data_IF_089411403406
#
_entry.id   IF_089411403406
#
_cell.length_a   1.000
_cell.length_b   1.000
_cell.length_c   1.000
_cell.angle_alpha   90.00
_cell.angle_beta   90.00
_cell.angle_gamma   90.00
#
_symmetry.space_group_name_H-M   'P 1'
#
loop_
_entity.id
_entity.type
_entity.pdbx_description
1 polymer ?
#
# COMPACT_ATOMS: atom_id res chain seq x y z
N UNK A 1 -14.64 2.44 50.43
CA UNK A 1 -14.83 3.23 49.29
C UNK A 1 -14.39 2.57 48.32
N UNK A 2 -14.99 1.53 48.25
CA UNK A 2 -14.73 0.70 46.68
C UNK A 2 -14.37 0.93 45.46
N UNK A 3 -13.07 0.89 44.91
CA UNK A 3 -12.71 1.58 43.57
C UNK A 3 -13.45 0.67 42.67
N UNK A 4 -14.71 1.21 41.80
CA UNK A 4 -14.61 0.34 41.14
C UNK A 4 -13.41 1.06 39.37
N UNK A 5 -13.29 -0.62 39.41
CA UNK A 5 -12.52 0.02 37.95
C UNK A 5 -13.15 -0.17 36.81
N UNK A 6 -13.40 1.19 36.23
CA UNK A 6 -14.07 1.36 34.95
C UNK A 6 -13.55 0.61 34.02
N UNK A 7 -13.64 -0.62 33.59
CA UNK A 7 -13.22 -1.29 32.42
C UNK A 7 -13.36 -0.66 31.14
N UNK A 8 -12.21 -0.21 30.93
CA UNK A 8 -11.41 0.67 29.71
C UNK A 8 -12.79 -0.25 28.37
N UNK A 9 -13.65 0.23 27.74
CA UNK A 9 -14.20 -0.55 26.65
C UNK A 9 -13.19 -0.20 25.33
N UNK A 10 -12.60 -1.55 25.51
CA UNK A 10 -11.69 -1.90 24.48
C UNK A 10 -12.50 -2.05 23.33
N UNK A 11 -12.92 -1.81 22.49
CA UNK A 11 -13.03 -1.63 21.37
C UNK A 11 -12.77 -2.84 20.47
N UNK A 12 -11.86 -3.46 20.97
CA UNK A 12 -11.49 -4.68 20.10
C UNK A 12 -12.21 -5.34 20.48
N UNK A 13 -13.17 -5.61 19.13
CA UNK A 13 -14.25 -6.84 18.80
C UNK A 13 -13.59 -7.51 17.61
N UNK A 14 -13.01 -8.61 17.44
CA UNK A 14 -13.02 -9.32 16.93
C UNK A 14 -13.77 -10.35 15.52
N UNK A 15 -15.22 -8.86 16.04
CA UNK A 15 -16.04 -9.92 15.19
C UNK A 15 -16.42 -9.56 13.45
N UNK A 16 -15.09 -8.72 12.82
CA UNK A 16 -14.32 -8.40 11.69
C UNK A 16 -14.11 -9.70 10.85
N UNK A 17 -13.40 -11.06 11.67
CA UNK A 17 -13.44 -12.37 11.29
C UNK A 17 -14.61 -12.95 10.70
N UNK A 18 -16.06 -12.81 10.82
CA UNK A 18 -16.97 -13.09 10.33
C UNK A 18 -16.96 -12.78 8.84
N UNK A 19 -16.49 -11.80 8.44
CA UNK A 19 -17.00 -11.58 7.02
C UNK A 19 -16.02 -11.72 6.20
N UNK A 20 -14.62 -12.41 6.09
CA UNK A 20 -13.93 -13.31 5.09
C UNK A 20 -14.44 -14.67 5.04
N UNK A 21 -14.82 -15.32 6.59
CA UNK A 21 -15.22 -16.93 6.69
C UNK A 21 -16.78 -17.09 6.07
N UNK A 22 -17.37 -15.86 6.15
CA UNK A 22 -18.55 -15.97 5.15
C UNK A 22 -18.20 -15.90 3.60
N UNK A 23 -17.66 -15.13 3.42
CA UNK A 23 -16.88 -15.04 1.85
C UNK A 23 -16.13 -16.00 1.86
N UNK A 24 -15.09 -16.64 2.46
CA UNK A 24 -14.48 -17.93 1.90
C UNK A 24 -15.89 -19.05 1.96
N UNK A 25 -16.48 -19.56 2.97
CA UNK A 25 -17.52 -20.23 2.76
C UNK A 25 -18.59 -20.29 1.50
N UNK A 26 -19.00 -19.19 1.14
CA UNK A 26 -19.60 -18.99 -0.23
C UNK A 26 -18.92 -19.22 -1.55
N UNK A 27 -17.18 -18.88 -1.34
CA UNK A 27 -16.56 -18.83 -2.48
C UNK A 27 -16.53 -20.67 -2.83
N UNK A 28 -16.30 -21.46 -1.46
CA UNK A 28 -15.92 -22.89 -1.53
C UNK A 28 -17.46 -23.36 -1.95
N UNK A 29 -18.10 -22.97 -1.96
CA UNK A 29 -19.67 -23.58 -2.85
C UNK A 29 -19.91 -23.02 -3.26
N UNK A 30 -19.66 -22.16 -4.12
CA UNK A 30 -20.28 -21.05 -5.08
C UNK A 30 -19.31 -20.32 -5.89
N UNK A 31 -18.10 -20.66 -5.69
CA UNK A 31 -17.21 -19.89 -6.31
C UNK A 31 -16.99 -20.29 -7.91
N UNK A 32 -17.28 -21.32 -8.44
CA UNK A 32 -17.56 -22.48 -9.69
C UNK A 32 -18.78 -21.89 -10.57
N UNK A 33 -19.91 -20.83 -9.92
CA UNK A 33 -21.07 -20.11 -10.77
C UNK A 33 -20.58 -19.03 -11.66
N UNK A 34 -21.35 -19.87 -13.11
CA UNK A 34 -21.39 -18.38 -13.95
C UNK A 34 -22.33 -17.46 -14.11
N UNK A 35 -23.34 -17.62 -13.37
CA UNK A 35 -24.33 -16.64 -13.75
C UNK A 35 -23.68 -15.56 -12.88
N UNK A 36 -23.91 -14.32 -13.76
CA UNK A 36 -23.59 -13.15 -13.65
C UNK A 36 -24.13 -12.40 -12.36
N UNK A 37 -25.45 -12.30 -11.87
CA UNK A 37 -25.73 -11.65 -10.75
C UNK A 37 -25.00 -12.66 -9.65
N UNK A 38 -24.77 -14.11 -9.32
CA UNK A 38 -24.14 -14.84 -8.50
C UNK A 38 -22.29 -14.44 -8.81
N UNK A 39 -21.98 -14.22 -9.64
CA UNK A 39 -20.28 -13.65 -9.60
C UNK A 39 -20.43 -12.43 -9.25
N UNK A 40 -21.29 -11.66 -9.38
CA UNK A 40 -21.17 -9.89 -8.57
C UNK A 40 -21.55 -10.19 -7.37
N UNK A 41 -22.48 -10.91 -6.69
CA UNK A 41 -22.46 -11.04 -5.30
C UNK A 41 -21.48 -11.57 -4.52
N UNK A 42 -20.85 -12.56 -5.26
CA UNK A 42 -19.49 -13.15 -4.50
C UNK A 42 -18.57 -12.24 -4.45
N UNK A 43 -18.18 -11.63 -5.48
CA UNK A 43 -16.98 -10.57 -5.59
C UNK A 43 -17.08 -9.63 -4.68
N UNK A 44 -18.23 -8.63 -4.30
CA UNK A 44 -18.80 -7.76 -3.58
C UNK A 44 -18.92 -8.62 -2.06
N UNK A 45 -18.69 -10.13 -1.73
CA UNK A 45 -19.17 -10.39 -0.91
C UNK A 45 -17.34 -10.62 -0.08
N UNK A 46 -16.80 -10.68 -1.35
CA UNK A 46 -15.18 -11.30 -1.23
C UNK A 46 -14.64 -9.96 -0.44
N UNK A 47 -14.62 -8.67 -1.23
CA UNK A 47 -14.55 -7.41 -1.61
C UNK A 47 -14.67 -7.13 0.10
N UNK A 48 -15.88 -7.22 0.70
CA UNK A 48 -15.98 -7.25 2.21
C UNK A 48 -14.96 -7.67 2.93
N UNK A 49 -15.01 -8.98 2.90
CA UNK A 49 -13.96 -9.77 3.48
C UNK A 49 -13.17 -9.59 4.00
N UNK A 50 -12.86 -8.80 2.16
CA UNK A 50 -11.13 -8.93 2.16
C UNK A 50 -10.82 -7.10 3.04
N UNK A 51 -11.57 -6.12 2.40
CA UNK A 51 -11.87 -4.70 3.56
C UNK A 51 -11.52 -5.09 4.92
N UNK A 52 -12.76 -5.77 5.53
CA UNK A 52 -12.95 -6.11 6.74
C UNK A 52 -11.45 -6.47 7.64
N UNK A 53 -11.06 -7.61 7.27
CA UNK A 53 -9.62 -8.25 7.22
C UNK A 53 -8.71 -7.19 7.15
N UNK A 54 -8.53 -6.76 5.81
CA UNK A 54 -7.18 -5.65 6.06
C UNK A 54 -7.23 -4.58 7.29
N UNK A 55 -8.37 -4.01 7.58
CA UNK A 55 -8.72 -2.96 8.17
C UNK A 55 -8.19 -3.22 9.82
N UNK A 56 -8.51 -4.62 10.20
CA UNK A 56 -8.12 -5.42 11.20
C UNK A 56 -6.50 -5.39 11.45
N UNK A 57 -6.28 -6.11 10.32
CA UNK A 57 -4.67 -6.12 10.31
C UNK A 57 -3.93 -4.76 10.36
N UNK A 58 -5.00 -3.80 10.07
CA UNK A 58 -3.71 -2.09 10.49
C UNK A 58 -3.93 -2.12 11.90
N UNK A 59 -5.39 -2.12 12.17
CA UNK A 59 -5.77 -1.77 13.26
C UNK A 59 -4.70 -2.48 14.42
N UNK A 60 -4.45 -4.01 14.52
CA UNK A 60 -3.70 -4.57 15.27
C UNK A 60 -2.07 -3.99 14.88
N UNK A 61 -1.73 -3.47 13.99
CA UNK A 61 -0.12 -3.14 13.04
C UNK A 61 0.05 -1.95 14.09
N UNK A 62 -0.99 -0.59 14.36
CA UNK A 62 -1.44 0.33 14.87
C UNK A 62 -0.92 0.12 16.39
N UNK A 63 -1.67 -0.99 17.16
CA UNK A 63 -1.52 -0.91 18.44
C UNK A 63 0.23 -1.78 18.50
N UNK A 64 0.54 -2.88 17.92
CA UNK A 64 1.51 -3.01 17.91
C UNK A 64 3.36 -1.28 17.69
N UNK A 65 2.51 -1.08 16.85
CA UNK A 65 3.26 0.14 16.43
C UNK A 65 3.62 0.87 17.42
N UNK A 66 2.29 1.39 18.09
CA UNK A 66 2.03 2.15 19.42
C UNK A 66 3.06 1.86 20.73
N UNK A 67 3.24 0.12 21.06
CA UNK A 67 4.11 -0.29 21.96
C UNK A 67 5.57 -0.07 21.37
N UNK A 68 6.16 0.06 20.40
CA UNK A 68 7.35 -0.18 19.70
C UNK A 68 8.12 1.63 19.67
N UNK A 69 6.91 2.32 19.66
CA UNK A 69 7.48 3.75 19.62
C UNK A 69 7.93 3.70 17.83
N UNK A 70 8.32 4.87 17.55
CA UNK A 70 8.67 5.64 16.45
C UNK A 70 10.51 5.31 16.40
N UNK A 71 10.99 4.80 15.32
CA UNK A 71 10.47 4.89 14.01
C UNK A 71 10.10 3.26 13.45
N UNK A 72 10.05 2.23 14.71
CA UNK A 72 9.81 0.77 14.64
C UNK A 72 8.60 0.81 14.50
N UNK A 73 7.42 1.77 14.99
CA UNK A 73 5.90 1.38 14.94
C UNK A 73 5.46 1.71 13.17
N UNK A 74 6.03 2.85 12.82
CA UNK A 74 5.77 3.16 10.75
C UNK A 74 6.60 1.99 9.87
N UNK A 75 7.83 1.04 10.02
CA UNK A 75 8.11 0.04 10.01
C UNK A 75 6.81 -1.01 10.16
N UNK A 76 6.89 -1.75 10.95
CA UNK A 76 5.99 -2.73 11.38
C UNK A 76 4.26 -2.17 10.45
N UNK A 77 3.98 -1.22 10.65
CA UNK A 77 2.26 -0.98 9.59
C UNK A 77 2.99 -1.34 7.79
N UNK A 78 3.90 -0.25 7.43
CA UNK A 78 4.50 -0.77 6.07
C UNK A 78 4.83 -2.36 5.64
N UNK A 79 5.53 -2.55 6.93
CA UNK A 79 6.09 -4.31 6.75
C UNK A 79 4.80 -5.59 6.65
N UNK A 80 3.71 -5.33 7.37
CA UNK A 80 2.17 -5.74 7.13
C UNK A 80 1.86 -5.56 5.71
N UNK A 81 1.39 -4.29 5.28
CA UNK A 81 1.20 -4.12 4.19
C UNK A 81 2.05 -5.24 2.93
N UNK A 82 3.23 -4.54 2.89
CA UNK A 82 4.03 -5.42 2.43
C UNK A 82 4.12 -7.11 2.24
N UNK A 83 3.73 -7.48 3.70
CA UNK A 83 3.58 -8.91 3.43
C UNK A 83 2.23 -9.48 2.82
N UNK A 84 1.02 -8.82 2.93
CA UNK A 84 0.27 -8.69 2.16
C UNK A 84 0.21 -8.54 0.73
N UNK A 85 0.65 -7.82 0.00
CA UNK A 85 1.15 -7.80 -0.84
C UNK A 85 1.74 -9.00 -1.54
N UNK A 86 2.71 -9.33 -1.19
CA UNK A 86 4.09 -10.06 -1.89
C UNK A 86 2.83 -11.78 -1.54
N UNK A 87 2.50 -12.15 -0.03
CA UNK A 87 1.63 -13.12 -0.15
C UNK A 87 0.54 -13.53 -1.51
N UNK A 88 -0.07 -12.15 -1.77
CA UNK A 88 -1.00 -12.25 -2.83
C UNK A 88 -0.53 -12.55 -3.95
N UNK A 89 0.62 -11.57 -4.47
CA UNK A 89 1.48 -12.03 -5.99
C UNK A 89 1.58 -13.80 -5.54
N UNK A 90 2.09 -14.08 -4.45
CA UNK A 90 3.31 -15.52 -4.38
C UNK A 90 1.88 -16.07 -4.64
N UNK A 91 0.80 -16.39 -3.72
CA UNK A 91 -0.39 -16.97 -4.22
C UNK A 91 -0.93 -17.63 -5.47
N UNK A 92 -0.92 -16.19 -6.10
CA UNK A 92 -1.63 -16.52 -7.67
C UNK A 92 -0.13 -17.14 -8.16
N UNK A 93 0.70 -16.78 -7.70
CA UNK A 93 1.84 -17.39 -9.06
C UNK A 93 2.56 -18.82 -8.74
N UNK A 94 2.27 -19.22 -7.52
CA UNK A 94 2.20 -20.42 -6.83
C UNK A 94 1.13 -21.71 -7.54
N UNK A 95 -0.27 -20.81 -7.84
CA UNK A 95 -1.61 -22.01 -8.82
C UNK A 95 -1.01 -22.00 -10.35
N UNK A 96 -0.03 -20.97 -11.02
CA UNK A 96 -0.23 -20.65 -12.13
C UNK A 96 -1.28 -19.62 -12.62
N UNK A 97 -1.88 -19.53 -11.97
CA UNK A 97 -3.34 -18.43 -12.45
C UNK A 97 -2.33 -16.89 -12.57
N UNK A 98 -0.82 -16.49 -12.23
CA UNK A 98 -0.70 -15.36 -12.12
C UNK A 98 0.06 -14.85 -13.73
N UNK A 99 -0.58 -13.53 -14.17
CA UNK A 99 -0.20 -13.43 -15.38
C UNK A 99 1.16 -12.21 -15.21
N UNK A 100 2.30 -12.67 -16.39
CA UNK A 100 3.43 -12.32 -16.05
C UNK A 100 3.72 -10.80 -15.80
N UNK A 101 2.69 -10.26 -16.18
CA UNK A 101 2.74 -8.49 -15.65
C UNK A 101 1.77 -8.29 -14.64
N UNK A 102 1.08 -9.27 -13.39
CA UNK A 102 0.71 -8.88 -11.93
C UNK A 102 1.64 -7.98 -11.06
N UNK A 103 2.78 -8.38 -11.31
CA UNK A 103 3.49 -7.76 -9.82
C UNK A 103 3.89 -6.22 -10.99
N UNK A 104 3.84 -6.08 -12.18
CA UNK A 104 4.64 -4.88 -12.95
C UNK A 104 3.30 -3.67 -12.68
N UNK A 105 2.04 -4.58 -12.78
CA UNK A 105 1.11 -3.53 -13.05
C UNK A 105 0.38 -3.35 -11.31
N UNK A 106 0.51 -4.12 -10.76
CA UNK A 106 0.52 -3.88 -9.20
C UNK A 106 1.21 -2.52 -8.65
N UNK A 107 2.95 -2.72 -9.21
CA UNK A 107 3.68 -1.95 -8.34
C UNK A 107 3.30 -0.38 -9.09
N UNK A 108 2.92 -0.64 -10.77
CA UNK A 108 3.09 0.88 -10.82
C UNK A 108 1.62 1.17 -10.66
N UNK A 109 0.57 0.35 -10.35
CA UNK A 109 -0.51 1.18 -9.80
C UNK A 109 -0.89 1.45 -8.34
N UNK A 110 0.16 1.20 -7.57
CA UNK A 110 1.12 1.47 -6.10
C UNK A 110 1.29 3.25 -6.19
N UNK A 111 2.11 3.31 -6.70
CA UNK A 111 2.89 3.94 -7.12
C UNK A 111 2.05 5.23 -7.73
N UNK A 112 1.03 5.30 -8.52
CA UNK A 112 0.37 6.48 -9.04
C UNK A 112 -1.47 6.11 -8.31
N UNK A 113 -1.41 5.65 -7.28
CA UNK A 113 -2.42 5.85 -6.64
C UNK A 113 -1.80 6.69 -4.86
N UNK A 114 -0.87 6.48 -5.07
CA UNK A 114 -0.40 7.06 -4.47
C UNK A 114 0.67 8.57 -4.37
N UNK A 115 1.21 8.66 -5.29
CA UNK A 115 1.35 9.52 -6.02
C UNK A 115 0.80 10.76 -6.35
N UNK A 116 -0.22 10.48 -7.46
CA UNK A 116 -1.36 11.22 -8.06
C UNK A 116 -2.69 11.25 -7.40
N UNK A 117 -2.76 9.54 -6.52
CA UNK A 117 -4.34 9.81 -6.32
C UNK A 117 -4.35 10.26 -4.62
N UNK A 118 -4.02 9.46 -4.03
CA UNK A 118 -3.64 9.81 -2.46
C UNK A 118 -3.02 11.18 -1.60
N UNK A 119 -2.09 11.71 -2.81
CA UNK A 119 -0.98 12.41 -2.68
C UNK A 119 -2.46 13.80 -2.99
N UNK A 120 -2.59 13.38 -4.14
CA UNK A 120 -3.44 14.63 -4.94
C UNK A 120 -5.03 14.79 -3.97
N UNK A 121 -5.29 13.95 -3.34
CA UNK A 121 -6.69 14.19 -2.92
C UNK A 121 -6.39 14.95 -0.62
N UNK A 122 -5.21 14.57 -0.72
CA UNK A 122 -4.81 14.93 0.67
C UNK A 122 -4.43 16.30 0.72
N UNK A 123 -3.33 16.72 -0.38
CA UNK A 123 -3.18 18.13 -0.74
C UNK A 123 -4.53 19.45 -1.23
N UNK A 124 -5.51 18.67 -1.68
CA UNK A 124 -6.79 19.12 -2.06
C UNK A 124 -7.81 19.43 -0.74
N UNK A 125 -7.66 18.37 0.10
CA UNK A 125 -8.71 18.71 1.09
C UNK A 125 -8.03 19.42 2.13
N UNK A 126 -6.58 18.97 2.45
CA UNK A 126 -5.96 19.66 3.19
C UNK A 126 -5.51 21.76 3.29
N UNK A 127 -5.09 21.69 1.55
CA UNK A 127 -5.27 22.92 1.16
C UNK A 127 -6.42 23.88 1.18
N UNK A 128 -7.62 23.05 0.87
CA UNK A 128 -8.93 23.63 0.91
C UNK A 128 -9.73 24.22 2.90
N UNK A 129 -9.13 23.36 3.61
CA UNK A 129 -9.19 23.66 4.86
C UNK A 129 -8.20 24.50 5.82
N UNK A 130 -7.29 24.48 5.69
CA UNK A 130 -6.15 25.21 6.14
C UNK A 130 -5.54 26.29 5.38
N UNK A 131 -5.94 26.36 4.27
CA UNK A 131 -5.30 27.35 2.91
C UNK A 131 -3.80 26.86 2.40
N UNK A 132 -3.05 26.43 3.25
CA UNK A 132 -1.04 26.14 3.68
C UNK A 132 -0.92 25.26 4.45
N UNK A 133 -0.42 24.44 4.15
CA UNK A 133 0.18 23.56 5.31
C UNK A 133 1.67 22.96 5.34
N UNK A 134 2.43 22.78 6.15
CA UNK A 134 3.80 22.70 6.01
C UNK A 134 4.16 21.52 6.79
N UNK A 135 5.46 21.28 6.09
CA UNK A 135 6.23 19.96 5.76
C UNK A 135 7.80 19.80 6.30
N UNK A 136 8.36 18.83 6.50
CA UNK A 136 9.67 18.69 6.71
C UNK A 136 10.04 18.26 5.22
N UNK A 137 10.57 19.19 4.44
CA UNK A 137 11.13 18.83 3.07
C UNK A 137 12.32 17.92 3.38
N UNK A 138 13.00 18.06 4.53
CA UNK A 138 14.53 17.11 4.69
C UNK A 138 13.52 15.58 4.10
N UNK A 139 12.34 15.18 5.24
CA UNK A 139 12.35 13.93 4.87
C UNK A 139 11.62 13.42 4.21
N UNK A 140 10.75 14.19 3.23
CA UNK A 140 10.23 13.37 2.03
C UNK A 140 11.21 13.62 1.11
N UNK A 141 11.93 14.32 0.68
CA UNK A 141 12.98 14.65 -0.30
C UNK A 141 14.00 13.01 0.24
N UNK A 142 14.19 12.36 1.59
CA UNK A 142 14.67 11.13 1.43
C UNK A 142 13.99 9.74 0.81
N UNK A 143 12.85 10.12 1.15
CA UNK A 143 11.91 8.86 -0.19
C UNK A 143 11.94 9.28 -0.89
N UNK A 144 11.29 10.52 -1.63
CA UNK A 144 11.58 10.46 -3.12
C UNK A 144 13.51 10.09 -4.33
N UNK A 145 14.80 10.55 -3.15
CA UNK A 145 15.79 9.95 -3.47
C UNK A 145 15.91 8.50 -3.63
N UNK A 146 15.27 7.90 -2.89
CA UNK A 146 14.69 6.61 -2.91
C UNK A 146 14.62 5.72 -3.98
N UNK A 147 13.17 6.56 -4.03
CA UNK A 147 12.00 6.07 -4.82
C UNK A 147 12.12 6.24 -6.10
N UNK A 148 12.61 7.44 -6.55
CA UNK A 148 12.99 7.49 -7.93
C UNK A 148 13.73 6.97 -8.59
N UNK A 149 14.82 6.31 -8.46
CA UNK A 149 15.77 5.49 -8.94
C UNK A 149 14.98 4.11 -8.91
N UNK A 150 14.82 3.51 -7.97
CA UNK A 150 14.03 2.34 -7.84
C UNK A 150 13.07 2.13 -8.74
N UNK A 151 12.39 3.35 -8.59
CA UNK A 151 10.67 3.36 -9.86
C UNK A 151 11.51 2.89 -11.18
N UNK A 152 12.23 4.32 -11.76
CA UNK A 152 13.24 3.65 -13.09
C UNK A 152 13.70 2.51 -13.42
N UNK A 153 14.64 2.15 -12.91
CA UNK A 153 15.47 1.03 -12.46
C UNK A 153 14.07 -0.12 -13.09
N UNK A 154 13.43 -0.63 -11.91
CA UNK A 154 12.40 -1.40 -11.80
C UNK A 154 11.79 -1.58 -13.54
N UNK A 155 10.89 -0.40 -13.50
CA UNK A 155 9.44 -0.33 -14.21
C UNK A 155 9.51 0.52 -15.45
N UNK A 156 10.79 1.41 -15.81
CA UNK A 156 10.99 1.60 -16.89
C UNK A 156 12.90 1.56 -17.47
N UNK A 157 13.41 0.99 -16.75
CA UNK A 157 14.83 1.07 -17.66
C UNK A 157 14.86 -0.89 -18.55
N UNK A 158 13.43 -1.82 -18.07
CA UNK A 158 13.82 -2.76 -19.06
C UNK A 158 13.56 -2.62 -20.21
N UNK A 159 12.44 -1.85 -20.69
CA UNK A 159 12.15 -1.53 -21.93
C UNK A 159 13.38 -0.80 -22.69
N UNK A 160 14.27 -0.78 -22.32
CA UNK A 160 15.68 0.00 -23.35
C UNK A 160 16.51 -0.94 -23.24
N UNK A 161 15.98 -2.49 -22.83
CA UNK A 161 17.16 -3.69 -22.69
C UNK A 161 16.26 -4.46 -24.42
N UNK A 162 16.91 -5.37 -24.54
CA UNK A 162 16.57 -6.41 -25.75
C UNK A 162 15.42 -7.30 -25.36
N UNK A 163 14.32 -7.10 -26.16
CA UNK A 163 13.21 -8.08 -25.37
C UNK A 163 12.35 -7.35 -24.29
N UNK A 164 12.70 -5.93 -24.50
CA UNK A 164 11.82 -5.28 -23.15
C UNK A 164 12.08 -6.19 -21.79
N UNK A 165 12.95 -6.58 -21.56
CA UNK A 165 12.59 -6.95 -20.07
C UNK A 165 14.14 -7.41 -19.69
N UNK A 166 14.06 -7.52 -17.93
CA UNK A 166 15.30 -8.30 -17.67
C UNK A 166 15.66 -9.60 -17.97
N UNK A 167 16.94 -9.99 -18.20
CA UNK A 167 17.48 -11.38 -18.13
C UNK A 167 17.28 -12.11 -16.82
N UNK A 168 17.52 -13.07 -16.42
CA UNK A 168 17.27 -13.56 -15.27
C UNK A 168 18.59 -13.29 -13.66
N UNK A 169 19.87 -13.12 -14.44
CA UNK A 169 20.85 -12.56 -14.37
C UNK A 169 20.94 -11.00 -13.61
N UNK A 170 20.30 -10.31 -14.69
CA UNK A 170 19.91 -8.63 -13.95
C UNK A 170 18.73 -9.07 -13.07
N UNK A 171 17.48 -9.16 -13.43
CA UNK A 171 16.45 -9.13 -12.64
C UNK A 171 16.65 -9.24 -11.24
N UNK A 172 17.64 -10.44 -10.84
CA UNK A 172 18.41 -11.14 -9.52
C UNK A 172 19.12 -9.93 -8.64
N UNK A 173 19.70 -9.02 -10.16
CA UNK A 173 20.64 -7.78 -9.52
C UNK A 173 20.13 -6.79 -8.98
N UNK A 174 18.83 -6.56 -10.20
CA UNK A 174 17.65 -5.84 -9.41
C UNK A 174 16.77 -5.58 -8.44
N UNK A 175 16.62 -7.21 -8.27
CA UNK A 175 16.46 -7.37 -6.97
C UNK A 175 17.11 -7.01 -5.36
N UNK A 176 18.72 -7.68 -5.87
CA UNK A 176 19.86 -7.41 -4.79
C UNK A 176 19.62 -5.92 -4.85
N UNK A 177 19.84 -4.86 -5.66
CA UNK A 177 19.86 -3.22 -5.33
C UNK A 177 18.75 -2.62 -5.03
N UNK A 178 17.29 -3.22 -5.30
CA UNK A 178 16.43 -3.22 -4.73
C UNK A 178 16.22 -3.02 -2.99
N UNK A 179 16.84 -4.22 -2.39
CA UNK A 179 16.72 -4.75 -1.46
C UNK A 179 17.83 -3.83 -0.47
N UNK A 180 18.77 -3.80 -1.12
CA UNK A 180 19.68 -2.89 -0.60
C UNK A 180 19.57 -1.41 -0.53
N UNK A 181 19.01 -0.99 -1.42
CA UNK A 181 18.89 0.50 -1.26
C UNK A 181 17.65 0.71 -0.42
N UNK A 182 17.01 -0.49 -0.04
CA UNK A 182 15.88 -0.37 1.41
C UNK A 182 16.94 -0.29 2.29
N UNK A 183 17.72 -1.39 2.33
CA UNK A 183 18.23 -1.64 3.55
C UNK A 183 18.99 -0.46 4.06
N UNK A 184 20.00 0.48 3.47
CA UNK A 184 20.12 1.75 3.62
C UNK A 184 19.34 2.49 3.81
N UNK A 185 18.15 2.87 3.04
CA UNK A 185 17.25 3.73 3.84
C UNK A 185 16.35 3.41 5.43
N UNK A 186 16.37 1.77 5.62
CA UNK A 186 15.97 1.53 7.01
C UNK A 186 16.94 2.47 7.97
N UNK A 187 18.08 2.29 7.69
CA UNK A 187 19.47 2.38 8.18
C UNK A 187 19.26 4.00 8.72
N UNK A 188 18.92 4.71 7.59
CA UNK A 188 18.89 6.26 7.73
C UNK A 188 17.26 6.13 8.48
N UNK A 189 16.28 5.70 8.78
CA UNK A 189 15.17 5.82 9.36
C UNK A 189 15.69 5.43 10.71
N UNK A 190 16.07 4.73 10.64
CA UNK A 190 16.02 3.95 12.19
C UNK A 190 17.08 4.14 12.70
N UNK A 191 18.61 4.68 12.54
CA UNK A 191 19.88 4.86 13.31
C UNK A 191 20.35 6.34 12.95
N UNK A 192 20.47 6.75 11.75
CA UNK A 192 21.04 7.52 11.46
C UNK A 192 20.54 9.07 11.58
N UNK A 193 19.33 8.75 10.85
CA UNK A 193 18.65 10.13 10.80
C UNK A 193 17.58 10.02 11.44
N UNK A 194 16.74 9.99 12.19
CA UNK A 194 15.44 9.23 12.95
C UNK A 194 14.65 10.87 12.92
N UNK A 195 15.47 11.71 13.23
CA UNK A 195 14.75 13.03 13.44
C UNK A 195 14.45 13.29 12.20
N UNK A 196 14.83 13.29 11.09
CA UNK A 196 14.10 13.57 9.68
C UNK A 196 12.98 12.89 9.14
N UNK A 197 12.38 12.08 9.90
CA UNK A 197 11.43 11.64 9.49
C UNK A 197 10.04 11.61 11.15
N UNK A 198 10.35 11.95 11.89
CA UNK A 198 9.67 12.69 13.25
C UNK A 198 9.67 14.20 13.20
N UNK A 199 8.22 14.72 13.42
CA UNK A 199 8.06 15.75 13.19
C UNK A 199 7.44 16.44 14.77
N UNK A 200 8.54 17.25 15.11
CA UNK A 200 8.42 18.28 16.70
C UNK A 200 7.30 18.51 16.74
N UNK A 201 7.24 19.59 15.89
CA UNK A 201 5.78 20.52 15.89
C UNK A 201 4.40 20.38 15.79
N UNK A 202 4.22 18.90 16.00
CA UNK A 202 3.21 17.97 15.94
C UNK A 202 2.29 17.80 17.95
N UNK A 203 3.77 17.75 19.09
CA UNK A 203 3.67 17.77 19.92
C UNK A 203 3.35 18.93 20.60
N UNK A 204 3.45 20.23 20.22
CA UNK A 204 3.68 21.01 20.76
C UNK A 204 2.37 22.20 21.26
N UNK A 205 1.15 21.31 20.62
CA UNK A 205 -0.57 21.64 20.27
C UNK A 205 -1.26 21.29 21.06
N UNK A 206 -1.14 20.39 22.12
CA UNK A 206 -2.87 20.08 23.08
C UNK A 206 -1.45 19.71 24.48
N UNK A 207 -1.33 20.99 24.94
CA UNK A 207 -0.84 20.37 26.56
C UNK A 207 -1.35 19.70 27.41
N UNK A 208 -2.64 19.01 27.26
CA UNK A 208 -3.88 17.87 28.37
C UNK A 208 -4.04 16.60 27.76
N UNK A 209 -3.44 16.35 26.48
CA UNK A 209 -4.01 14.70 26.17
C UNK A 209 -2.37 13.79 26.08
N UNK A 210 -2.19 13.01 27.10
CA UNK A 210 -1.36 12.28 27.12
C UNK A 210 -1.42 11.01 25.74
N UNK A 211 -0.73 10.96 24.69
CA UNK A 211 -0.77 10.02 24.04
C UNK A 211 -1.80 9.33 23.26
N UNK A 212 -1.58 9.89 21.93
CA UNK A 212 -2.77 9.31 20.68
C UNK A 212 -2.30 7.58 20.77
N UNK A 213 -2.41 6.75 21.32
CA UNK A 213 -2.52 5.69 21.75
C UNK A 213 -3.38 4.81 22.61
N UNK A 214 -4.92 4.22 21.87
CA UNK A 214 -5.59 3.39 22.83
C UNK A 214 -4.82 2.38 23.31
N UNK A 215 -4.85 2.31 24.65
CA UNK A 215 -4.34 1.34 25.44
C UNK A 215 -5.09 -0.05 25.17
N UNK A 216 -5.10 -0.62 24.66
CA UNK A 216 -5.27 -2.02 24.46
C UNK A 216 -5.19 -2.82 25.58
N UNK A 217 -6.03 -3.25 26.23
CA UNK A 217 -5.93 -4.06 27.49
C UNK A 217 -5.41 -5.62 27.16
N UNK A 218 -5.26 -5.84 25.64
CA UNK A 218 -4.64 -7.23 25.53
C UNK A 218 -2.66 -7.10 24.81
N UNK A 219 -2.13 -8.78 25.47
CA UNK A 219 -0.86 -8.44 25.68
C UNK A 219 -0.06 -8.24 23.66
N UNK A 220 1.14 -8.18 23.84
CA UNK A 220 1.33 -7.65 22.17
C UNK A 220 1.18 -8.61 21.35
N UNK A 221 1.43 -10.18 22.00
CA UNK A 221 1.10 -11.29 21.40
C UNK A 221 -0.01 -11.76 20.83
N UNK A 222 -1.25 -11.20 21.38
CA UNK A 222 -2.41 -11.41 21.19
C UNK A 222 -2.83 -10.38 19.89
N UNK A 223 -1.98 -9.41 19.53
CA UNK A 223 -1.96 -8.49 18.56
C UNK A 223 -1.64 -9.14 17.48
N UNK A 224 0.01 -9.74 17.55
CA UNK A 224 0.56 -10.58 16.60
C UNK A 224 -0.25 -11.37 16.10
N UNK A 225 -0.71 -12.15 16.79
CA UNK A 225 -1.45 -13.39 16.43
C UNK A 225 -2.63 -13.32 15.73
N UNK A 226 -3.45 -12.33 16.19
CA UNK A 226 -4.55 -11.98 15.53
C UNK A 226 -4.74 -11.31 13.89
N UNK A 227 -3.71 -10.19 13.99
CA UNK A 227 -2.87 -10.04 12.94
C UNK A 227 -2.23 -10.82 11.71
N UNK A 228 -1.89 -12.04 12.04
CA UNK A 228 -1.18 -13.63 11.38
C UNK A 228 -2.67 -13.95 10.91
N UNK A 229 -3.66 -14.02 11.39
CA UNK A 229 -5.01 -14.98 11.03
C UNK A 229 -5.79 -13.39 10.43
N UNK A 230 -5.65 -12.43 10.51
CA UNK A 230 -6.26 -11.57 9.62
C UNK A 230 -5.39 -11.68 7.90
N UNK A 231 -4.47 -11.72 8.39
CA UNK A 231 -3.30 -11.62 6.86
C UNK A 231 -3.60 -13.09 6.11
N UNK A 232 -3.89 -14.27 6.76
CA UNK A 232 -4.16 -15.48 6.19
C UNK A 232 -5.62 -15.54 5.59
N UNK A 233 -6.51 -14.82 6.55
CA UNK A 233 -8.04 -14.73 6.17
C UNK A 233 -7.91 -13.42 4.49
N UNK A 234 -7.52 -12.51 4.43
CA UNK A 234 -7.15 -11.53 3.34
C UNK A 234 -6.70 -12.59 2.11
N UNK A 235 -5.49 -13.49 2.56
CA UNK A 235 -4.61 -14.08 1.08
C UNK A 235 -5.74 -15.16 0.92
N UNK A 236 -6.29 -15.35 1.65
CA UNK A 236 -7.45 -16.71 1.40
C UNK A 236 -8.61 -16.59 0.09
N UNK A 237 -9.12 -15.39 1.16
CA UNK A 237 -10.50 -15.07 0.39
C UNK A 237 -10.19 -14.41 -1.11
N UNK A 238 -8.70 -13.58 -1.27
CA UNK A 238 -8.36 -12.89 -2.22
C UNK A 238 -7.74 -13.84 -3.60
N UNK A 239 -7.14 -14.87 -3.23
CA UNK A 239 -6.82 -16.43 -3.90
C UNK A 239 -8.30 -16.90 -4.39
N UNK A 240 -8.72 -17.48 -3.50
CA UNK A 240 -10.22 -17.92 -4.21
C UNK A 240 -11.15 -17.38 -4.83
N UNK A 241 -11.43 -15.77 -4.95
CA UNK A 241 -11.69 -15.10 -5.48
C UNK A 241 -10.96 -14.85 -6.99
N UNK A 242 -9.80 -14.77 -7.31
CA UNK A 242 -9.45 -14.48 -8.43
C UNK A 242 -10.00 -15.10 -9.44
N UNK A 243 -10.64 -16.47 -9.75
CA UNK A 243 -11.08 -16.77 -10.78
C UNK A 243 -12.69 -16.08 -11.15
N UNK A 244 -13.70 -15.99 -10.24
CA UNK A 244 -14.63 -14.95 -9.95
C UNK A 244 -14.49 -13.49 -10.40
N UNK A 245 -13.45 -12.83 -10.18
CA UNK A 245 -12.97 -12.45 -10.11
C UNK A 245 -12.74 -11.73 -11.75
N UNK A 246 -11.53 -12.42 -12.31
CA UNK A 246 -11.43 -12.75 -13.45
C UNK A 246 -12.64 -12.78 -14.80
N UNK A 247 -13.72 -13.53 -13.94
CA UNK A 247 -14.73 -14.15 -15.04
C UNK A 247 -15.85 -12.78 -14.68
N UNK A 248 -15.86 -11.84 -13.76
CA UNK A 248 -16.84 -10.55 -13.74
C UNK A 248 -15.72 -9.61 -14.86
N UNK A 249 -14.94 -9.32 -14.42
CA UNK A 249 -14.08 -8.60 -15.22
C UNK A 249 -14.15 -8.63 -16.69
N UNK A 250 -13.88 -9.80 -17.45
CA UNK A 250 -14.18 -10.28 -18.49
C UNK A 250 -15.32 -10.22 -19.21
N UNK A 251 -16.23 -10.30 -18.45
CA UNK A 251 -17.69 -10.04 -18.85
C UNK A 251 -18.13 -8.47 -18.71
N UNK A 252 -17.21 -7.79 -18.37
CA UNK A 252 -17.58 -6.52 -18.02
C UNK A 252 -16.54 -5.63 -19.10
N UNK A 253 -15.76 -6.38 -20.09
CA UNK A 253 -14.89 -6.10 -20.63
C UNK A 253 -14.11 -4.95 -20.03
N UNK A 254 -13.37 -5.50 -19.18
CA UNK A 254 -12.38 -4.88 -17.84
C UNK A 254 -11.10 -5.15 -18.92
N UNK A 255 -10.25 -4.29 -18.64
CA UNK A 255 -8.90 -4.31 -19.08
C UNK A 255 -7.75 -5.03 -18.28
N UNK A 256 -6.93 -6.22 -18.82
CA UNK A 256 -5.90 -7.14 -17.56
C UNK A 256 -5.54 -6.33 -16.18
N UNK A 257 -4.91 -4.87 -16.85
CA UNK A 257 -4.32 -3.98 -16.08
C UNK A 257 -4.86 -3.35 -15.24
N UNK A 258 -6.32 -3.88 -15.28
CA UNK A 258 -7.61 -3.26 -14.13
C UNK A 258 -7.41 -4.61 -12.52
N UNK A 259 -6.76 -5.67 -13.20
CA UNK A 259 -6.58 -6.32 -12.02
C UNK A 259 -5.57 -5.60 -11.02
N UNK A 260 -4.32 -5.13 -11.18
CA UNK A 260 -3.48 -4.70 -10.76
C UNK A 260 -3.27 -3.26 -9.88
N UNK A 261 -4.68 -2.71 -10.62
CA UNK A 261 -5.35 -1.48 -9.99
C UNK A 261 -5.96 -1.46 -8.73
N UNK A 262 -7.40 -2.62 -8.98
CA UNK A 262 -8.07 -3.04 -8.05
C UNK A 262 -7.63 -3.70 -6.50
N UNK A 263 -6.09 -4.51 -7.44
CA UNK A 263 -5.08 -5.01 -5.98
C UNK A 263 -4.67 -3.84 -5.40
N UNK A 264 -4.27 -3.37 -5.64
CA UNK A 264 -3.52 -1.96 -5.36
C UNK A 264 -4.53 -1.25 -4.85
N UNK A 265 -5.38 -0.79 -5.19
CA UNK A 265 -6.50 -0.17 -4.06
C UNK A 265 -6.60 -0.71 -3.15
N UNK A 266 -6.77 -1.88 -2.99
CA UNK A 266 -7.30 -2.58 -1.98
C UNK A 266 -6.04 -2.67 -0.83
N UNK A 267 -5.16 -3.13 -0.95
CA UNK A 267 -4.11 -3.30 -0.11
C UNK A 267 -3.71 -1.83 0.45
N UNK A 268 -3.85 -0.60 -0.50
CA UNK A 268 -3.72 0.64 0.25
C UNK A 268 -4.86 1.46 0.67
N UNK A 269 -6.33 0.49 0.46
CA UNK A 269 -7.32 1.05 1.24
C UNK A 269 -7.33 1.52 2.51
N UNK A 270 -6.66 0.70 3.45
CA UNK A 270 -6.54 0.77 5.34
C UNK A 270 -5.62 2.20 5.40
N UNK A 271 -4.46 2.17 5.25
CA UNK A 271 -3.31 3.03 4.90
C UNK A 271 -3.82 4.56 4.60
N UNK A 272 -4.01 4.54 3.15
CA UNK A 272 -5.69 5.83 2.71
C UNK A 272 -5.64 6.95 3.20
N UNK A 273 -6.78 5.67 4.03
CA UNK A 273 -7.68 6.17 4.73
C UNK A 273 -7.15 6.55 6.27
N UNK A 274 -6.12 5.97 6.42
CA UNK A 274 -5.56 6.29 8.35
C UNK A 274 -4.87 8.15 7.71
N UNK A 275 -3.73 7.89 7.03
CA UNK A 275 -3.17 9.07 6.09
C UNK A 275 -4.50 10.54 5.74
N UNK A 276 -5.45 10.16 4.95
CA UNK A 276 -6.85 10.80 5.05
C UNK A 276 -7.03 11.66 5.73
N UNK A 277 -7.04 11.28 6.69
CA UNK A 277 -7.40 11.44 8.37
C UNK A 277 -6.49 12.21 9.32
N UNK A 278 -5.50 11.81 8.97
CA UNK A 278 -4.12 12.78 9.02
C UNK A 278 -3.99 13.89 8.98
N UNK A 279 -4.39 14.17 7.13
CA UNK A 279 -4.13 15.37 6.75
C UNK A 279 -5.27 16.43 7.50
N UNK A 280 -6.63 15.54 6.94
CA UNK A 280 -8.08 16.16 7.72
C UNK A 280 -7.67 16.96 8.99
N UNK A 281 -6.94 16.46 10.15
CA UNK A 281 -6.46 16.96 11.36
C UNK A 281 -5.17 17.78 11.40
N UNK A 282 -4.51 18.15 9.77
CA UNK A 282 -3.46 19.03 9.77
C UNK A 282 -2.21 18.33 10.15
N UNK A 283 -2.09 17.07 10.16
CA UNK A 283 -1.05 15.93 10.40
C UNK A 283 -0.27 15.77 8.60
N UNK A 284 -0.28 16.56 8.08
CA UNK A 284 0.48 16.36 6.62
C UNK A 284 1.46 15.29 6.39
N UNK A 285 2.44 15.91 7.35
CA UNK A 285 3.56 15.14 7.44
C UNK A 285 3.29 13.79 7.95
N UNK A 286 2.85 13.30 8.77
CA UNK A 286 2.58 11.78 8.97
C UNK A 286 2.24 11.34 7.28
N UNK A 287 1.02 11.40 7.25
CA UNK A 287 -0.11 11.22 5.98
C UNK A 287 1.32 11.19 5.11
N UNK A 288 2.10 12.42 4.70
CA UNK A 288 3.51 11.90 3.33
C UNK A 288 4.53 10.85 3.85
N UNK A 289 4.71 10.42 5.24
CA UNK A 289 5.17 9.41 5.95
C UNK A 289 4.76 8.14 5.91
N UNK A 290 3.29 7.92 5.83
CA UNK A 290 2.87 6.75 5.66
C UNK A 290 2.53 7.08 4.20
N UNK A 291 2.31 7.85 3.10
CA UNK A 291 1.93 7.29 1.40
C UNK A 291 3.63 6.68 1.00
N UNK A 292 4.98 7.76 1.40
CA UNK A 292 5.71 7.73 0.77
C UNK A 292 6.71 6.36 1.10
N UNK A 293 6.41 5.94 2.71
CA UNK A 293 6.86 4.79 3.24
C UNK A 293 6.47 3.69 2.44
N UNK A 294 4.86 3.29 2.04
CA UNK A 294 4.50 2.62 1.83
C UNK A 294 4.81 1.86 0.48
N UNK A 295 4.83 3.13 -0.54
CA UNK A 295 5.40 2.82 -1.78
C UNK A 295 6.73 2.28 -2.17
N UNK A 296 7.61 2.94 -1.05
CA UNK A 296 8.70 2.59 -0.77
C UNK A 296 9.05 1.53 -0.54
N UNK A 297 8.33 1.00 0.49
CA UNK A 297 8.43 -0.26 1.21
C UNK A 297 8.01 -1.08 0.21
N UNK A 298 6.75 -1.46 -0.82
CA UNK A 298 6.22 -1.92 -2.07
C UNK A 298 7.35 -2.22 -2.89
N UNK A 299 7.88 -1.12 -3.66
CA UNK A 299 8.36 -1.47 -4.53
C UNK A 299 10.48 -1.93 -4.06
N UNK A 300 10.48 -1.88 -3.21
CA UNK A 300 11.92 -2.19 -2.31
C UNK A 300 11.66 -3.67 -2.01
N UNK A 301 10.59 -4.23 -1.16
CA UNK A 301 10.86 -5.51 -0.61
C UNK A 301 9.82 -6.49 -1.42
N UNK A 302 8.52 -6.06 -2.38
CA UNK A 302 8.33 -7.02 -2.99
C UNK A 302 8.72 -7.67 -4.86
N UNK A 303 9.83 -6.56 -5.05
CA UNK A 303 10.19 -6.66 -6.18
C UNK A 303 11.75 -8.37 -5.94
N UNK A 304 12.10 -7.74 -5.21
CA UNK A 304 13.23 -9.29 -4.59
C UNK A 304 12.22 -10.20 -4.29
N UNK A 305 12.16 -10.10 -3.27
CA UNK A 305 10.73 -10.96 -3.18
C UNK A 305 10.01 -12.15 -4.40
N UNK A 306 9.20 -11.49 -5.06
CA UNK A 306 8.50 -12.32 -6.42
C UNK A 306 9.60 -12.28 -7.19
N UNK A 307 10.89 -11.42 -7.44
CA UNK A 307 11.76 -11.59 -8.47
C UNK A 307 12.43 -13.59 -7.71
N UNK A 308 12.66 -13.47 -6.31
CA UNK A 308 13.69 -15.28 -5.95
C UNK A 308 12.30 -16.35 -6.33
N UNK A 309 11.28 -15.81 -5.71
CA UNK A 309 10.18 -16.92 -6.21
C UNK A 309 9.62 -16.91 -7.52
N UNK A 310 10.46 -16.37 -8.58
CA UNK A 310 9.69 -16.50 -10.27
C UNK A 310 10.73 -17.00 -10.95
N UNK A 311 12.19 -16.79 -10.06
CA UNK A 311 13.81 -17.68 -9.94
C UNK A 311 13.50 -19.62 -9.72
N UNK A 312 12.76 -19.26 -8.51
CA UNK A 312 12.78 -20.69 -7.85
C UNK A 312 11.35 -21.57 -8.46
N UNK A 313 10.55 -20.43 -8.37
CA UNK A 313 9.14 -21.54 -9.49
C UNK A 313 9.57 -21.49 -10.67
N UNK A 314 10.18 -21.07 -11.45
CA UNK A 314 10.62 -21.18 -13.04
C UNK A 314 9.52 -20.11 -13.71
N UNK A 315 8.99 -19.14 -12.60
CA UNK A 315 7.81 -18.39 -13.63
C UNK A 315 8.51 -17.32 -14.17
N UNK A 316 7.75 -16.80 -15.12
CA UNK A 316 8.16 -15.09 -16.18
C UNK A 316 7.73 -13.91 -15.23
N UNK A 317 8.71 -13.18 -15.42
CA UNK A 317 8.26 -11.75 -14.93
C UNK A 317 8.58 -10.59 -16.12
N UNK A 318 7.57 -9.96 -16.30
CA UNK A 318 7.45 -8.77 -17.56
C UNK A 318 7.80 -7.83 -16.52
N UNK A 319 8.63 -7.29 -16.65
CA UNK A 319 9.29 -6.03 -15.55
C UNK A 319 8.68 -4.41 -16.62
N UNK A 320 8.81 -4.50 -17.68
CA UNK A 320 8.54 -3.66 -18.44
C UNK A 320 7.13 -2.77 -18.56
N UNK A 321 7.22 -1.26 -18.21
CA UNK A 321 5.61 -0.56 -18.71
C UNK A 321 5.67 -0.16 -20.11
N UNK A 322 4.49 -0.36 -20.46
CA UNK A 322 3.96 0.20 -21.83
C UNK A 322 4.76 2.13 -21.91
N UNK A 323 4.98 2.21 -23.12
CA UNK A 323 5.27 4.02 -23.17
C UNK A 323 4.37 4.92 -22.78
N UNK A 324 3.12 4.96 -22.96
CA UNK A 324 1.86 5.89 -22.40
C UNK A 324 2.40 5.68 -20.45
N UNK A 325 2.18 4.71 -19.66
CA UNK A 325 2.24 3.93 -18.13
C UNK A 325 4.16 4.86 -18.28
N UNK A 326 5.27 4.59 -18.49
CA UNK A 326 6.21 4.96 -18.03
C UNK A 326 6.03 7.16 -18.24
N UNK A 327 5.54 7.18 -19.17
CA UNK A 327 5.70 8.64 -19.27
C UNK A 327 4.45 9.42 -18.26
N UNK A 328 3.11 9.19 -17.93
CA UNK A 328 2.37 9.35 -17.00
C UNK A 328 3.26 9.13 -15.44
N UNK A 329 3.71 8.20 -14.99
CA UNK A 329 4.20 7.36 -14.21
C UNK A 329 5.83 8.51 -13.96
N UNK A 330 6.85 8.86 -14.96
CA UNK A 330 7.99 10.11 -14.56
C UNK A 330 7.33 11.05 -14.44
N UNK A 331 6.54 11.76 -14.90
CA UNK A 331 5.75 13.25 -14.75
C UNK A 331 5.12 13.19 -13.52
N UNK A 332 4.69 11.93 -12.81
CA UNK A 332 3.85 12.21 -11.31
C UNK A 332 5.18 12.02 -10.53
N UNK A 333 6.31 11.45 -10.82
CA UNK A 333 7.48 11.23 -9.57
C UNK A 333 8.15 12.93 -9.78
N UNK A 334 8.26 13.73 -11.22
CA UNK A 334 8.59 14.85 -11.08
C UNK A 334 7.55 16.21 -10.48
N UNK A 335 6.61 15.58 -10.70
CA UNK A 335 5.74 16.19 -10.17
C UNK A 335 5.95 16.54 -8.39
N UNK A 336 5.79 15.12 -7.67
CA UNK A 336 6.18 14.87 -6.54
C UNK A 336 7.08 15.90 -6.02
N UNK A 337 8.32 15.99 -6.28
CA UNK A 337 9.40 16.59 -6.81
C UNK A 337 9.28 17.99 -6.80
N UNK A 338 8.91 18.74 -7.80
CA UNK A 338 8.29 19.91 -7.79
C UNK A 338 7.28 20.65 -6.73
N UNK A 339 6.12 19.81 -7.04
CA UNK A 339 5.37 20.32 -5.45
C UNK A 339 6.16 20.14 -3.75
N UNK A 340 7.24 19.12 -3.99
CA UNK A 340 7.40 19.18 -2.34
C UNK A 340 8.77 19.69 -2.73
N UNK A 341 9.13 20.62 -3.21
CA UNK A 341 10.03 21.57 -3.05
C UNK A 341 10.49 22.56 -2.17
N UNK A 342 9.65 23.15 -1.86
CA UNK A 342 9.62 24.42 -0.92
C UNK A 342 9.06 23.99 0.05
N UNK A 343 8.39 23.02 0.73
CA UNK A 343 8.34 22.82 2.08
C UNK A 343 6.44 22.89 2.55
N UNK A 344 5.81 23.78 1.18
CA UNK A 344 5.24 24.51 1.55
C UNK A 344 3.46 23.88 0.24
N UNK A 345 2.29 23.49 0.58
CA UNK A 345 1.28 22.97 -0.30
C UNK A 345 0.42 23.69 -0.14
N UNK A 346 -0.64 23.47 -1.38
CA UNK A 346 -1.53 24.40 -1.76
C UNK A 346 -2.98 23.24 -2.50
N UNK A 347 -4.01 23.79 -2.73
CA UNK A 347 -4.95 23.38 -3.45
C UNK A 347 -4.15 23.26 -5.24
N UNK A 348 -3.48 23.80 -5.23
CA UNK A 348 -3.02 23.84 -6.48
C UNK A 348 -2.10 22.68 -6.88
N UNK A 349 -1.36 22.36 -6.02
CA UNK A 349 -0.41 20.87 -5.81
C UNK A 349 -1.48 19.78 -6.06
N UNK A 350 -2.75 19.78 -5.34
CA UNK A 350 -3.46 18.58 -5.35
C UNK A 350 -4.58 18.36 -6.42
N UNK A 351 -4.66 19.22 -7.20
CA UNK A 351 -5.11 19.46 -8.39
C UNK A 351 -4.23 18.90 -9.60
N UNK A 352 -2.90 19.44 -9.42
CA UNK A 352 -1.90 18.76 -10.55
C UNK A 352 -1.53 17.07 -10.34
N UNK A 353 -1.75 16.89 -8.96
CA UNK A 353 -1.55 15.62 -8.78
C UNK A 353 -2.45 14.59 -9.65
N UNK A 354 -3.64 14.93 -8.90
CA UNK A 354 -5.60 14.45 -9.57
C UNK A 354 -5.77 14.58 -11.03
N UNK A 355 -4.96 15.19 -11.58
CA UNK A 355 -4.53 15.71 -12.93
C UNK A 355 -3.90 14.26 -13.96
N UNK A 356 -2.95 14.09 -13.02
CA UNK A 356 -1.75 12.93 -13.30
C UNK A 356 -2.58 11.76 -13.03
N UNK A 357 -3.73 11.31 -11.85
CA UNK A 357 -3.95 10.39 -11.47
C UNK A 357 -4.89 10.13 -12.84
N UNK A 358 -5.51 11.18 -12.89
CA UNK A 358 -6.94 11.14 -14.14
C UNK A 358 -6.41 10.18 -15.52
N UNK A 359 -4.78 10.95 -16.30
CA UNK A 359 -4.13 10.39 -17.28
C UNK A 359 -3.80 9.36 -16.76
N UNK A 360 -3.39 8.74 -15.34
CA UNK A 360 -3.24 6.70 -15.27
C UNK A 360 -4.37 6.61 -15.71
N UNK A 361 -5.22 6.93 -14.73
CA UNK A 361 -7.07 6.12 -15.31
C UNK A 361 -6.63 5.86 -16.83
N UNK A 362 -6.71 7.07 -17.49
CA UNK A 362 -6.57 6.52 -18.97
C UNK A 362 -5.91 5.75 -19.61
N UNK A 363 -4.90 5.67 -19.84
CA UNK A 363 -3.81 4.97 -19.47
C UNK A 363 -4.14 3.20 -19.41
N UNK A 364 -5.03 2.52 -18.07
CA UNK A 364 -5.67 1.69 -17.94
C UNK A 364 -6.34 0.96 -19.11
N UNK A 365 -7.45 2.08 -19.71
CA UNK A 365 -8.67 2.01 -20.45
C UNK A 365 -7.91 2.64 -21.91
N UNK A 366 -7.01 2.66 -22.00
CA UNK A 366 -6.29 2.82 -23.17
C UNK A 366 -6.53 1.78 -24.79
#
# INVERSE_FOLDING_TARGET
>A
MTTTHEAVKTRHKETSLIFPLVALAVLLFWGSSQSLPVVVGINILALIGILSSAFSVVRHADVLAHRLGEPYGSLILSLSVVILEVSLISALMATGDAAPTLMRDTLYSIIMIVTGGLVGFSLLLGGGKFATQYMNLFGIKQYLIALFPLAIIVLVFPMALPGANFTTGQALLVALISAAMYGVFLLIQTKTHQSLFVYEHEDDGDDDDPHHGKPSAHSSMWHTVWLIVHLIAVIAVTKMNANPLETLLTELNAPVAFTGFLVALLILSPEGLGALKAVLNNQVQRAMNLFFGSVLATISLTVPVVTLIAFMTGNDLHFALGAPEMIVMVASLLLCQISFSTGRTNVLNGSAHLALFIAYLMTIFA
#
